data_IF_014176097198
#
_entry.id   IF_014176097198
#
_cell.length_a   1.000
_cell.length_b   1.000
_cell.length_c   1.000
_cell.angle_alpha   90.00
_cell.angle_beta   90.00
_cell.angle_gamma   90.00
#
_symmetry.space_group_name_H-M   'P 1'
#
loop_
_entity.id
_entity.type
_entity.pdbx_description
1 polymer ?
#
# COMPACT_ATOMS: atom_id res chain seq x y z
N UNK A 1 -4.54 51.56 -20.09
CA UNK A 1 -5.03 51.19 -18.90
C UNK A 1 -6.53 50.32 -18.69
N UNK A 2 -7.48 50.20 -19.74
CA UNK A 2 -8.54 49.47 -19.39
C UNK A 2 -8.25 48.12 -19.36
N UNK A 3 -7.37 47.17 -19.58
CA UNK A 3 -6.67 46.00 -20.17
C UNK A 3 -6.47 45.32 -18.72
N UNK A 4 -5.34 46.53 -18.06
CA UNK A 4 -4.58 45.84 -16.64
C UNK A 4 -5.50 45.66 -15.75
N UNK A 5 -6.99 46.53 -15.63
CA UNK A 5 -8.10 46.45 -14.67
C UNK A 5 -9.05 45.45 -15.07
N UNK A 6 -9.08 44.97 -16.32
CA UNK A 6 -9.98 43.66 -16.50
C UNK A 6 -9.42 42.20 -15.56
N UNK A 7 -7.63 42.02 -16.38
CA UNK A 7 -7.04 41.50 -15.55
C UNK A 7 -6.95 40.58 -14.23
N UNK A 8 -7.21 41.94 -13.72
CA UNK A 8 -6.66 41.97 -12.33
C UNK A 8 -7.93 41.18 -11.56
N UNK A 9 -8.82 42.17 -11.58
CA UNK A 9 -10.30 41.23 -11.58
C UNK A 9 -10.87 39.76 -11.29
N UNK A 10 -10.34 39.13 -12.62
CA UNK A 10 -10.28 38.44 -13.21
C UNK A 10 -9.38 37.26 -12.43
N UNK A 11 -7.98 37.75 -12.06
CA UNK A 11 -7.36 37.22 -11.37
C UNK A 11 -7.67 37.08 -9.76
N UNK A 12 -8.38 38.06 -8.96
CA UNK A 12 -9.50 38.33 -7.43
C UNK A 12 -10.42 37.86 -7.65
N UNK A 13 -11.21 37.46 -8.81
CA UNK A 13 -12.07 36.35 -8.53
C UNK A 13 -11.88 35.27 -8.42
N UNK A 14 -11.15 34.81 -9.64
CA UNK A 14 -10.29 33.41 -9.44
C UNK A 14 -10.02 33.22 -7.98
N UNK A 15 -9.32 33.72 -7.54
CA UNK A 15 -8.38 33.80 -6.07
C UNK A 15 -9.70 33.89 -4.79
N UNK A 16 -10.48 34.16 -4.98
CA UNK A 16 -11.86 34.20 -3.99
C UNK A 16 -12.47 33.14 -4.34
N UNK A 17 -12.73 32.41 -5.70
CA UNK A 17 -13.41 31.42 -5.72
C UNK A 17 -12.38 29.75 -5.88
N UNK A 18 -11.24 29.81 -5.58
CA UNK A 18 -10.53 28.97 -5.06
C UNK A 18 -10.15 29.18 -3.40
N UNK A 19 -10.35 30.54 -2.53
CA UNK A 19 -9.94 30.27 -1.62
C UNK A 19 -11.73 30.19 -0.85
N UNK A 20 -12.75 30.17 -1.28
CA UNK A 20 -14.20 29.88 -0.95
C UNK A 20 -14.44 28.09 -1.21
N UNK A 21 -13.55 27.59 -2.54
CA UNK A 21 -13.64 26.34 -2.27
C UNK A 21 -12.87 25.40 -0.99
N UNK A 22 -11.54 26.09 -1.19
CA UNK A 22 -10.64 25.29 0.17
C UNK A 22 -11.33 25.49 1.34
N UNK A 23 -11.97 26.67 1.55
CA UNK A 23 -12.74 27.06 2.93
C UNK A 23 -14.32 25.92 3.44
N UNK A 24 -14.98 26.12 2.00
CA UNK A 24 -15.77 25.08 2.04
C UNK A 24 -15.80 23.82 2.54
N UNK A 25 -14.48 23.48 1.51
CA UNK A 25 -14.26 21.68 1.73
C UNK A 25 -13.72 21.83 2.59
N UNK A 26 -13.01 22.60 3.78
CA UNK A 26 -12.60 22.10 4.89
C UNK A 26 -13.75 22.30 6.33
N UNK A 27 -14.59 23.15 5.60
CA UNK A 27 -16.10 23.33 6.69
C UNK A 27 -16.53 21.99 6.56
N UNK A 28 -16.69 21.38 5.52
CA UNK A 28 -17.40 19.97 5.21
C UNK A 28 -16.83 18.61 5.41
N UNK A 29 -15.35 18.95 5.47
CA UNK A 29 -14.19 17.85 6.61
C UNK A 29 -14.75 17.83 7.79
N UNK A 30 -14.88 19.30 8.32
CA UNK A 30 -15.24 19.42 9.53
C UNK A 30 -16.44 18.65 10.43
N UNK A 31 -17.14 19.06 9.82
CA UNK A 31 -18.60 18.33 9.58
C UNK A 31 -18.69 17.22 10.19
N UNK A 32 -18.05 16.36 8.98
CA UNK A 32 -18.00 14.78 8.73
C UNK A 32 -17.10 14.35 9.88
N UNK A 33 -16.20 15.07 9.93
CA UNK A 33 -15.08 14.36 11.20
C UNK A 33 -15.83 14.54 12.36
N UNK A 34 -16.56 15.29 12.77
CA UNK A 34 -17.94 15.96 14.03
C UNK A 34 -19.17 14.76 13.92
N UNK A 35 -19.37 14.59 12.78
CA UNK A 35 -20.58 13.01 12.83
C UNK A 35 -20.16 12.02 12.93
N UNK A 36 -18.90 12.04 12.33
CA UNK A 36 -17.86 10.65 12.64
C UNK A 36 -17.88 10.46 13.93
N UNK A 37 -17.29 11.41 14.52
CA UNK A 37 -17.50 11.47 16.21
C UNK A 37 -18.57 10.98 16.97
N UNK A 38 -19.53 11.45 16.73
CA UNK A 38 -20.81 11.50 17.16
C UNK A 38 -21.16 9.79 16.46
N UNK A 39 -21.43 9.54 15.74
CA UNK A 39 -21.71 7.61 15.08
C UNK A 39 -20.56 7.11 16.08
N UNK A 40 -19.65 7.33 16.54
CA UNK A 40 -18.76 6.66 17.19
C UNK A 40 -18.97 6.61 18.85
N UNK A 41 -19.00 7.62 18.86
CA UNK A 41 -20.09 8.04 20.68
C UNK A 41 -21.59 6.86 20.85
N UNK A 42 -22.02 7.43 19.93
CA UNK A 42 -23.44 6.80 19.79
C UNK A 42 -23.30 4.68 19.73
N UNK A 43 -22.49 4.39 18.73
CA UNK A 43 -21.79 3.14 19.11
C UNK A 43 -21.34 2.44 20.10
N UNK A 44 -20.49 3.41 20.84
CA UNK A 44 -19.73 3.18 22.35
C UNK A 44 -20.92 3.08 23.17
N UNK A 45 -22.10 3.92 23.07
CA UNK A 45 -23.31 4.18 24.02
C UNK A 45 -23.91 2.33 23.84
N UNK A 46 -24.59 2.34 22.53
CA UNK A 46 -24.94 1.02 21.95
C UNK A 46 -24.36 0.05 22.37
N UNK A 47 -23.24 -0.51 22.29
CA UNK A 47 -21.91 -1.03 22.74
C UNK A 47 -22.16 -1.83 24.49
N UNK A 48 -22.11 -0.25 25.19
CA UNK A 48 -22.08 -0.41 26.30
C UNK A 48 -23.61 -0.91 27.31
N UNK A 49 -24.71 -0.08 26.27
CA UNK A 49 -25.96 -0.85 26.92
C UNK A 49 -26.14 -2.14 26.74
N UNK A 50 -25.53 -2.33 25.47
CA UNK A 50 -25.80 -4.27 24.93
C UNK A 50 -25.23 -5.07 25.86
N UNK A 51 -24.30 -4.39 26.59
CA UNK A 51 -23.30 -5.43 27.86
C UNK A 51 -24.22 -5.28 28.99
N UNK A 52 -25.03 -4.16 29.89
CA UNK A 52 -25.42 -3.78 30.76
C UNK A 52 -26.72 -5.55 31.59
N UNK A 53 -26.90 -6.18 30.90
CA UNK A 53 -27.66 -7.13 30.69
C UNK A 53 -27.09 -8.76 31.48
N UNK A 54 -26.10 -8.96 31.95
CA UNK A 54 -26.03 -9.87 32.74
C UNK A 54 -24.24 -10.24 33.08
N UNK A 55 -23.89 -9.97 34.12
CA UNK A 55 -22.65 -10.42 35.30
C UNK A 55 -21.93 -9.17 36.66
N UNK A 56 -22.31 -9.54 37.35
CA UNK A 56 -21.33 -8.80 38.32
C UNK A 56 -20.26 -8.80 37.93
N UNK A 57 -20.13 -7.19 38.00
CA UNK A 57 -18.49 -6.01 38.06
C UNK A 57 -16.99 -7.05 39.14
N UNK A 58 -17.87 -7.64 39.50
CA UNK A 58 -16.57 -8.73 40.44
C UNK A 58 -16.04 -9.47 39.88
N UNK A 59 -16.89 -10.29 38.64
CA UNK A 59 -16.21 -11.24 37.76
C UNK A 59 -15.13 -10.52 37.15
N UNK A 60 -15.62 -9.66 36.58
CA UNK A 60 -15.20 -9.17 35.21
C UNK A 60 -13.24 -8.59 35.43
N UNK A 61 -13.38 -7.81 36.92
CA UNK A 61 -12.56 -7.43 37.51
C UNK A 61 -11.38 -8.78 37.77
N UNK A 62 -12.35 -9.81 38.43
CA UNK A 62 -10.67 -10.96 38.64
C UNK A 62 -10.33 -11.72 37.44
N UNK A 63 -11.50 -11.62 36.46
CA UNK A 63 -10.68 -12.29 34.71
C UNK A 63 -9.65 -11.41 34.27
N UNK A 64 -9.83 -9.70 34.58
CA UNK A 64 -9.32 -9.14 33.87
C UNK A 64 -7.49 -9.17 34.84
N UNK A 65 -7.74 -9.45 36.38
CA UNK A 65 -6.68 -9.43 37.07
C UNK A 65 -6.09 -10.75 37.23
N UNK A 66 -6.53 -11.60 36.76
CA UNK A 66 -6.19 -13.25 36.74
C UNK A 66 -5.02 -12.75 35.08
N UNK A 67 -5.67 -12.60 33.77
CA UNK A 67 -4.99 -12.04 32.73
C UNK A 67 -3.80 -11.58 32.62
N UNK A 68 -4.19 -10.00 33.84
CA UNK A 68 -3.25 -9.26 34.01
C UNK A 68 -1.62 -10.12 35.03
N UNK A 69 -2.23 -10.65 36.06
CA UNK A 69 -1.24 -11.77 36.80
C UNK A 69 -0.50 -12.15 36.12
N UNK A 70 -1.13 -13.13 35.35
CA UNK A 70 -0.80 -14.63 34.36
C UNK A 70 0.33 -13.87 33.50
N UNK A 71 0.21 -12.39 32.55
CA UNK A 71 0.67 -12.49 31.51
C UNK A 71 1.85 -11.00 32.16
N UNK A 72 1.38 -10.38 32.80
CA UNK A 72 2.56 -9.20 33.32
C UNK A 72 4.17 -9.49 33.65
N UNK A 73 4.21 -11.02 34.60
CA UNK A 73 5.51 -11.41 34.57
C UNK A 73 6.46 -11.65 33.63
N UNK A 74 6.00 -12.44 32.83
CA UNK A 74 6.49 -12.75 31.50
C UNK A 74 6.93 -11.55 30.86
N UNK A 75 6.46 -10.80 30.51
CA UNK A 75 6.65 -9.14 29.73
C UNK A 75 8.07 -8.82 30.69
N UNK A 76 7.55 -8.46 32.19
CA UNK A 76 8.55 -8.00 32.65
C UNK A 76 9.66 -9.07 32.93
N UNK A 77 9.63 -10.41 32.40
CA UNK A 77 11.29 -10.87 32.14
C UNK A 77 11.75 -10.83 31.28
N UNK A 78 11.19 -11.01 29.94
CA UNK A 78 10.96 -10.81 28.62
C UNK A 78 12.00 -9.04 28.23
N UNK A 79 11.49 -7.39 29.04
CA UNK A 79 11.71 -6.83 29.56
C UNK A 79 13.49 -6.85 29.55
N UNK A 80 13.71 -7.39 30.70
CA UNK A 80 14.94 -7.41 31.81
C UNK A 80 15.72 -8.21 30.64
N UNK A 81 15.46 -8.91 30.21
CA UNK A 81 16.46 -10.02 29.32
C UNK A 81 17.10 -8.93 28.15
N UNK A 82 15.89 -8.13 27.56
CA UNK A 82 16.47 -7.37 26.62
C UNK A 82 17.21 -6.11 27.19
N UNK A 83 16.93 -5.30 28.31
CA UNK A 83 17.95 -4.35 29.43
C UNK A 83 19.49 -5.00 29.70
N UNK A 84 19.18 -6.48 29.58
CA UNK A 84 20.36 -7.56 30.14
C UNK A 84 21.25 -6.96 28.84
N UNK A 85 20.73 -7.49 27.76
CA UNK A 85 21.34 -7.70 26.56
C UNK A 85 22.02 -6.52 26.32
N UNK A 86 21.34 -5.73 25.95
CA UNK A 86 22.01 -4.02 25.53
C UNK A 86 23.10 -3.31 26.69
N UNK A 87 23.03 -4.18 27.97
CA UNK A 87 24.23 -3.93 28.85
C UNK A 87 25.28 -4.41 28.81
N UNK A 88 25.12 -5.94 27.89
CA UNK A 88 26.06 -6.79 27.77
C UNK A 88 27.23 -6.70 26.92
N UNK A 89 26.94 -5.55 26.14
CA UNK A 89 28.56 -5.16 24.97
C UNK A 89 28.59 -6.17 24.16
N UNK A 90 27.84 -7.41 23.50
CA UNK A 90 28.53 -8.12 22.77
C UNK A 90 27.75 -8.67 21.83
N UNK A 91 27.84 -8.25 20.26
CA UNK A 91 27.48 -9.42 19.65
C UNK A 91 28.31 -10.19 18.79
N UNK A 92 27.28 -11.56 19.41
CA UNK A 92 27.66 -13.05 19.26
C UNK A 92 27.18 -13.15 17.91
N UNK A 93 28.22 -13.67 17.10
CA UNK A 93 28.75 -14.01 15.64
C UNK A 93 28.06 -15.41 15.28
N UNK A 94 26.70 -15.35 15.17
CA UNK A 94 25.86 -16.73 15.07
C UNK A 94 26.87 -17.55 13.62
N UNK A 95 27.13 -18.65 14.32
CA UNK A 95 27.29 -20.14 13.57
C UNK A 95 25.99 -21.01 13.14
N UNK A 96 25.36 -21.27 12.51
CA UNK A 96 24.90 -22.39 12.31
C UNK A 96 23.47 -22.58 13.24
N UNK A 97 22.44 -23.50 12.38
CA UNK A 97 21.46 -24.20 13.40
C UNK A 97 19.71 -24.58 13.25
N UNK A 98 19.33 -23.83 12.21
CA UNK A 98 18.19 -24.11 11.69
C UNK A 98 18.23 -23.08 10.25
N UNK A 99 17.74 -23.46 8.88
CA UNK A 99 17.62 -22.51 7.45
C UNK A 99 16.74 -21.51 8.01
N UNK A 100 17.12 -20.52 8.25
CA UNK A 100 16.45 -19.63 8.47
C UNK A 100 16.09 -19.11 7.16
N UNK A 101 15.36 -18.80 6.60
CA UNK A 101 14.84 -18.48 5.34
C UNK A 101 15.89 -17.58 4.90
N UNK A 102 16.89 -17.63 4.17
CA UNK A 102 17.84 -16.70 3.90
C UNK A 102 17.24 -15.21 3.00
N UNK A 103 16.99 -14.50 4.33
CA UNK A 103 16.55 -13.33 3.34
C UNK A 103 17.47 -12.65 2.72
N UNK A 104 17.82 -12.79 1.40
CA UNK A 104 18.96 -11.99 1.01
C UNK A 104 18.20 -10.75 1.18
N UNK A 105 19.16 -9.71 1.66
CA UNK A 105 18.36 -8.27 1.84
C UNK A 105 18.72 -7.61 0.51
N UNK A 106 17.73 -7.43 -0.19
CA UNK A 106 18.63 -7.09 -1.87
C UNK A 106 17.38 -5.82 -1.64
N UNK A 107 18.03 -4.62 -2.54
CA UNK A 107 17.65 -3.17 -2.45
C UNK A 107 16.58 -3.55 -3.33
N UNK A 108 15.28 -2.84 -3.00
CA UNK A 108 14.13 -3.29 -3.99
C UNK A 108 13.98 -1.62 -4.75
N UNK A 109 14.72 -1.53 -5.75
CA UNK A 109 14.83 -0.61 -6.40
C UNK A 109 13.40 0.54 -7.34
N UNK A 110 12.41 -0.74 -7.32
CA UNK A 110 11.31 0.39 -7.59
C UNK A 110 10.70 0.63 -6.27
N UNK A 111 11.35 0.78 -5.18
CA UNK A 111 10.78 1.00 -3.67
C UNK A 111 10.45 2.82 -4.12
N UNK A 112 9.50 3.69 -3.87
CA UNK A 112 9.32 4.40 -3.81
C UNK A 112 10.05 5.34 -2.42
N UNK A 113 10.54 4.99 -1.66
CA UNK A 113 11.44 5.51 -0.52
C UNK A 113 12.86 5.96 -1.11
N UNK A 114 12.82 5.20 -1.80
CA UNK A 114 14.37 5.16 -2.72
C UNK A 114 14.34 6.12 -3.97
N UNK A 115 13.31 6.64 -4.09
CA UNK A 115 13.34 7.73 -5.13
C UNK A 115 12.46 6.91 -6.78
N UNK A 116 11.80 5.67 -6.52
CA UNK A 116 11.08 5.35 -7.81
C UNK A 116 10.04 6.28 -8.10
N UNK A 117 8.98 5.95 -9.19
CA UNK A 117 8.10 6.87 -9.61
C UNK A 117 7.34 6.27 -10.36
N UNK A 118 6.15 6.84 -10.62
CA UNK A 118 4.99 6.51 -11.26
C UNK A 118 4.83 7.66 -12.24
N UNK A 119 5.22 6.61 -13.57
CA UNK A 119 5.46 7.90 -14.99
C UNK A 119 4.20 8.08 -16.03
N UNK A 120 3.72 6.60 -16.19
CA UNK A 120 2.10 6.53 -16.74
C UNK A 120 1.27 5.62 -16.47
N UNK A 121 -0.12 6.04 -16.13
CA UNK A 121 -1.15 4.38 -15.66
C UNK A 121 -2.20 4.59 -16.87
N UNK A 122 -2.08 3.35 -17.43
CA UNK A 122 -3.62 3.28 -18.70
C UNK A 122 -4.22 2.22 -17.43
N UNK A 123 -5.23 2.74 -17.21
CA UNK A 123 -6.47 1.58 -16.02
C UNK A 123 -7.39 2.00 -15.82
N UNK A 124 -8.29 2.14 -15.89
CA UNK A 124 -10.44 2.33 -15.55
C UNK A 124 -9.91 2.08 -13.67
N UNK A 125 -10.44 3.52 -12.96
CA UNK A 125 -10.37 3.33 -11.95
C UNK A 125 -11.59 2.00 -11.45
N UNK A 126 -11.58 1.63 -10.04
CA UNK A 126 -12.81 0.60 -9.61
C UNK A 126 -13.70 1.76 -9.09
N UNK A 127 -13.93 2.57 -8.65
CA UNK A 127 -14.98 3.23 -8.52
C UNK A 127 -15.18 4.44 -9.73
N UNK A 128 -16.02 4.77 -10.75
CA UNK A 128 -16.19 5.01 -11.51
C UNK A 128 -16.34 6.74 -10.77
N UNK A 129 -15.29 7.66 -11.24
CA UNK A 129 -15.13 9.25 -10.49
C UNK A 129 -16.31 10.37 -10.85
N UNK A 130 -16.91 10.84 -10.44
CA UNK A 130 -17.73 11.99 -10.81
C UNK A 130 -16.88 12.97 -11.15
N UNK A 131 -18.04 13.91 -12.07
CA UNK A 131 -17.45 14.49 -13.13
C UNK A 131 -16.19 16.09 -12.48
N UNK A 132 -16.66 16.38 -11.44
CA UNK A 132 -15.40 16.78 -10.93
C UNK A 132 -13.79 16.10 -10.59
N UNK A 133 -14.06 15.01 -9.75
CA UNK A 133 -12.75 14.01 -9.99
C UNK A 133 -12.50 13.77 -11.01
N UNK A 134 -13.02 13.34 -12.60
CA UNK A 134 -12.76 13.01 -13.43
C UNK A 134 -11.82 14.46 -13.89
N UNK A 135 -12.31 15.34 -13.88
CA UNK A 135 -11.63 17.09 -14.22
C UNK A 135 -10.42 17.60 -13.51
N UNK A 136 -10.12 17.00 -12.34
CA UNK A 136 -9.05 17.17 -12.05
C UNK A 136 -8.08 16.05 -12.00
N UNK A 137 -8.17 14.61 -12.72
CA UNK A 137 -7.56 13.54 -12.87
C UNK A 137 -7.13 13.07 -11.36
N UNK A 138 -8.31 13.11 -10.59
CA UNK A 138 -8.61 12.38 -9.52
C UNK A 138 -9.38 11.32 -9.25
N UNK A 139 -9.14 10.09 -10.10
CA UNK A 139 -10.08 8.99 -10.49
C UNK A 139 -9.42 7.98 -9.82
N UNK A 140 -7.94 8.19 -9.38
CA UNK A 140 -7.05 6.71 -8.21
C UNK A 140 -6.88 7.36 -6.84
N UNK A 141 -7.55 8.14 -6.18
CA UNK A 141 -7.26 8.68 -4.76
C UNK A 141 -7.56 7.92 -3.83
N UNK A 142 -8.18 6.83 -4.06
CA UNK A 142 -8.40 5.77 -2.96
C UNK A 142 -7.45 4.46 -3.28
N UNK A 143 -7.44 4.54 -4.39
CA UNK A 143 -5.73 2.75 -4.67
C UNK A 143 -5.12 3.96 -5.44
N UNK A 144 -4.20 4.77 -4.99
CA UNK A 144 -3.40 5.61 -5.83
C UNK A 144 -2.26 4.63 -6.48
N UNK A 145 -2.00 4.52 -7.82
CA UNK A 145 -0.81 3.57 -8.76
C UNK A 145 0.23 3.51 -7.22
N UNK A 146 0.78 4.54 -6.78
CA UNK A 146 2.39 4.55 -6.22
C UNK A 146 2.15 3.46 -5.08
N UNK A 147 0.85 3.19 -4.68
CA UNK A 147 0.51 2.11 -3.79
C UNK A 147 1.41 0.94 -3.78
N UNK A 148 1.83 0.69 -5.11
CA UNK A 148 2.50 -0.66 -5.35
C UNK A 148 3.99 -0.11 -5.47
N UNK A 149 4.60 0.59 -4.55
CA UNK A 149 6.03 1.07 -4.83
C UNK A 149 6.11 1.25 -3.26
N UNK A 150 5.15 0.88 -2.46
CA UNK A 150 5.43 1.40 -0.98
C UNK A 150 5.66 0.24 -0.33
N UNK A 151 6.20 -0.05 0.52
CA UNK A 151 6.77 -1.40 1.33
C UNK A 151 5.34 -1.72 2.51
N UNK A 152 4.34 -0.58 2.49
CA UNK A 152 3.17 -0.95 3.21
C UNK A 152 2.19 -1.92 2.63
N UNK A 153 1.85 -3.28 3.33
CA UNK A 153 0.87 -4.32 3.03
C UNK A 153 -0.36 -4.16 3.85
N UNK A 154 -1.15 -3.36 4.41
CA UNK A 154 -2.12 -3.49 4.97
C UNK A 154 -3.38 -3.54 3.96
N UNK A 155 -4.61 -4.36 4.53
CA UNK A 155 -5.52 -4.51 3.32
C UNK A 155 -6.46 -3.06 2.85
N UNK A 156 -6.81 -3.23 1.78
CA UNK A 156 -6.50 -2.02 1.14
C UNK A 156 -5.76 -0.88 0.59
N UNK A 157 -4.22 -1.50 1.28
CA UNK A 157 -3.46 -0.19 0.76
C UNK A 157 -2.57 -1.32 -0.47
N UNK A 158 -2.79 -1.02 -1.84
CA UNK A 158 -2.95 -1.59 -3.05
C UNK A 158 -3.56 -0.48 -4.20
N UNK A 159 -2.79 -0.64 -5.20
CA UNK A 159 -3.12 0.00 -6.62
C UNK A 159 -4.36 -1.09 -6.69
N UNK A 160 -5.49 -0.23 -7.18
CA UNK A 160 -6.54 -1.11 -7.73
C UNK A 160 -7.26 -0.53 -8.90
N UNK A 161 -7.24 -1.21 -9.76
CA UNK A 161 -8.20 -0.76 -11.33
C UNK A 161 -9.39 -2.05 -11.33
N UNK A 162 -10.30 -1.23 -12.27
CA UNK A 162 -11.69 -2.49 -12.68
C UNK A 162 -11.02 -3.33 -13.19
N UNK A 163 -11.66 -4.21 -13.34
CA UNK A 163 -11.37 -5.53 -14.27
C UNK A 163 -9.89 -6.10 -13.78
N UNK A 164 -9.43 -6.47 -15.05
CA UNK A 164 -7.73 -7.34 -15.26
C UNK A 164 -6.76 -6.44 -15.76
N UNK A 165 -7.17 -5.67 -16.21
CA UNK A 165 -6.08 -5.26 -17.28
C UNK A 165 -5.24 -3.86 -16.57
N UNK A 166 -4.32 -3.79 -16.80
CA UNK A 166 -3.72 -2.20 -16.61
C UNK A 166 -2.46 -2.26 -17.40
N UNK A 167 -1.97 -1.06 -17.53
CA UNK A 167 -0.39 -0.98 -18.21
C UNK A 167 0.25 0.38 -17.20
N UNK A 168 1.42 0.38 -16.75
CA UNK A 168 1.83 1.52 -15.81
C UNK A 168 3.57 0.94 -15.99
N UNK A 169 3.67 2.56 -15.97
CA UNK A 169 5.26 2.53 -16.52
C UNK A 169 5.57 3.33 -15.33
N UNK A 170 6.71 2.70 -14.57
CA UNK A 170 7.66 3.12 -13.42
C UNK A 170 9.07 3.42 -13.99
N UNK A 171 9.41 4.60 -13.10
CA UNK A 171 11.31 4.40 -12.63
C UNK A 171 11.92 4.59 -11.85
N UNK A 172 12.85 3.89 -12.35
CA UNK A 172 13.51 3.17 -10.92
C UNK A 172 14.65 4.78 -10.68
N UNK A 173 14.76 4.83 -9.81
CA UNK A 173 16.23 5.88 -9.35
C UNK A 173 17.61 5.81 -9.88
N UNK A 174 17.79 4.85 -10.37
CA UNK A 174 18.70 4.71 -11.18
C UNK A 174 18.75 3.46 -12.17
N UNK A 175 19.82 3.59 -13.34
CA UNK A 175 20.25 1.99 -14.15
C UNK A 175 20.53 1.03 -13.90
N UNK A 176 19.33 0.09 -13.66
CA UNK A 176 19.72 -1.26 -13.08
C UNK A 176 20.19 -2.11 -14.06
N UNK A 177 21.18 -3.06 -13.53
CA UNK A 177 21.12 -4.49 -14.24
C UNK A 177 20.18 -5.40 -13.60
N UNK A 178 18.85 -5.28 -14.53
CA UNK A 178 17.70 -5.98 -13.18
C UNK A 178 18.03 -7.78 -13.74
N UNK A 179 17.76 -8.42 -12.53
CA UNK A 179 18.27 -9.43 -12.28
C UNK A 179 16.70 -10.96 -11.91
N UNK A 180 15.99 -9.97 -11.20
CA UNK A 180 14.49 -10.07 -11.05
C UNK A 180 13.47 -8.91 -10.98
N UNK A 181 12.30 -9.82 -11.34
CA UNK A 181 11.18 -8.55 -10.86
C UNK A 181 10.64 -9.68 -10.24
N UNK A 182 9.47 -8.91 -9.14
CA UNK A 182 8.30 -9.64 -8.57
C UNK A 182 7.32 -9.02 -8.10
N UNK A 183 6.17 -9.53 -8.00
CA UNK A 183 4.75 -9.20 -7.28
C UNK A 183 4.44 -9.82 -5.63
N UNK A 184 4.04 -8.81 -4.66
CA UNK A 184 3.69 -9.10 -3.21
C UNK A 184 2.34 -8.91 -3.39
N UNK A 185 2.11 -9.95 -2.67
CA UNK A 185 0.39 -9.97 -2.28
C UNK A 185 0.27 -10.23 -0.88
N UNK A 186 -1.05 -9.82 -0.36
CA UNK A 186 -1.58 -10.32 0.89
C UNK A 186 -1.98 -11.54 1.00
N UNK A 187 -1.80 -12.23 1.74
CA UNK A 187 -2.39 -13.59 2.09
C UNK A 187 -4.23 -13.16 2.28
N UNK A 188 -4.66 -15.11 2.60
CA UNK A 188 -6.14 -14.66 2.61
C UNK A 188 -6.24 -14.65 3.94
N UNK A 189 -5.60 -14.89 5.22
CA UNK A 189 -5.77 -14.42 6.50
C UNK A 189 -5.55 -12.91 6.94
N UNK A 190 -5.08 -12.01 5.82
CA UNK A 190 -5.38 -11.02 5.90
C UNK A 190 -5.90 -10.29 5.51
N UNK A 191 -6.87 -10.80 4.49
CA UNK A 191 -7.69 -10.35 3.27
C UNK A 191 -9.51 -10.20 4.57
N UNK A 192 -9.50 -9.14 4.13
CA UNK A 192 -11.09 -8.85 5.37
C UNK A 192 -12.19 -10.37 5.28
N UNK A 193 -12.45 -11.00 3.90
CA UNK A 193 -13.24 -11.98 3.53
C UNK A 193 -12.45 -13.32 2.85
N UNK A 194 -11.31 -12.96 3.14
CA UNK A 194 -10.39 -14.39 2.90
C UNK A 194 -10.53 -14.05 1.36
N UNK A 195 -10.60 -13.33 0.58
CA UNK A 195 -10.31 -13.65 -1.34
C UNK A 195 -8.85 -12.79 -1.33
N UNK A 196 -8.21 -13.77 -2.45
CA UNK A 196 -7.11 -13.13 -2.78
C UNK A 196 -7.31 -13.25 -4.54
N UNK A 197 -8.90 -13.75 -4.89
CA UNK A 197 -8.81 -13.90 -6.54
C UNK A 197 -8.55 -12.27 -7.20
N UNK A 198 -8.71 -11.39 -6.54
CA UNK A 198 -8.29 -9.74 -6.90
C UNK A 198 -6.71 -9.89 -7.20
N UNK A 199 -5.77 -10.75 -6.55
CA UNK A 199 -4.33 -10.24 -7.16
C UNK A 199 -4.09 -10.66 -8.93
N UNK A 200 -3.18 -9.42 -9.05
CA UNK A 200 -2.35 -10.05 -10.28
C UNK A 200 -2.01 -11.39 -10.74
N UNK A 201 -2.56 -12.16 -12.34
CA UNK A 201 -2.47 -13.47 -12.17
C UNK A 201 -1.07 -13.71 -13.39
N UNK A 202 -1.43 -13.34 -14.80
CA UNK A 202 -0.29 -13.06 -16.04
C UNK A 202 0.10 -11.66 -16.32
N UNK A 203 0.88 -11.22 -15.87
CA UNK A 203 1.56 -9.89 -16.58
C UNK A 203 2.88 -9.83 -17.29
N UNK A 204 3.35 -8.79 -18.07
CA UNK A 204 3.94 -8.60 -18.81
C UNK A 204 5.11 -7.65 -18.70
N UNK A 205 6.58 -7.38 -18.71
CA UNK A 205 7.12 -6.23 -18.50
C UNK A 205 8.05 -6.40 -19.23
N UNK A 206 8.07 -4.78 -19.92
CA UNK A 206 9.13 -4.28 -21.16
C UNK A 206 10.03 -3.34 -20.36
N UNK A 207 11.10 -3.39 -20.70
CA UNK A 207 11.98 -2.00 -20.40
C UNK A 207 11.41 -1.12 -21.72
N UNK A 208 11.74 0.32 -21.06
CA UNK A 208 11.54 1.42 -22.68
C UNK A 208 13.01 2.02 -22.42
N UNK A 209 13.60 1.82 -23.65
CA UNK A 209 15.10 2.42 -24.13
C UNK A 209 14.84 3.33 -25.64
N UNK A 210 14.58 4.66 -24.96
CA UNK A 210 14.51 5.85 -26.41
C UNK A 210 12.42 5.60 -26.21
N UNK A 211 12.62 5.35 -27.77
CA UNK A 211 11.09 5.02 -28.38
C UNK A 211 10.82 3.67 -28.54
N UNK A 212 11.18 2.65 -28.06
CA UNK A 212 11.43 1.18 -28.31
C UNK A 212 11.04 0.67 -26.72
N UNK A 213 10.21 -0.35 -27.15
CA UNK A 213 9.77 -1.45 -25.57
C UNK A 213 10.62 -2.44 -26.36
N UNK A 214 11.31 -3.17 -25.00
CA UNK A 214 12.57 -4.30 -25.13
C UNK A 214 11.79 -5.31 -23.88
N UNK A 215 11.35 -6.66 -23.93
CA UNK A 215 10.90 -7.29 -23.80
C UNK A 215 11.58 -7.97 -22.56
N UNK A 216 11.25 -7.63 -21.21
CA UNK A 216 11.82 -8.36 -20.28
C UNK A 216 11.61 -9.92 -19.79
N UNK A 217 10.06 -9.81 -19.84
CA UNK A 217 9.40 -11.39 -19.78
C UNK A 217 8.01 -11.16 -19.55
N UNK A 218 7.75 -12.15 -19.35
CA UNK A 218 5.72 -13.00 -19.37
C UNK A 218 5.76 -14.01 -18.23
N UNK A 219 5.21 -12.93 -17.13
CA UNK A 219 5.11 -13.71 -16.07
C UNK A 219 3.80 -14.06 -15.27
N UNK A 220 3.85 -15.53 -14.53
CA UNK A 220 2.53 -15.57 -14.00
C UNK A 220 2.77 -15.77 -12.23
N UNK A 221 2.09 -14.46 -11.80
CA UNK A 221 1.94 -15.15 -9.97
C UNK A 221 1.12 -15.53 -9.87
N UNK A 222 1.30 -16.83 -8.50
CA UNK A 222 0.27 -17.96 -8.27
C UNK A 222 0.05 -17.55 -6.77
N UNK A 223 -1.73 -17.57 -6.00
CA UNK A 223 -2.24 -17.21 -5.35
C UNK A 223 -1.78 -18.55 -3.71
N UNK A 224 -0.34 -18.44 -3.60
CA UNK A 224 0.67 -19.34 -3.24
C UNK A 224 0.55 -18.51 -1.58
N UNK A 225 -0.04 -19.05 -0.41
CA UNK A 225 -0.36 -19.04 1.02
C UNK A 225 1.19 -19.00 1.47
N UNK A 226 2.41 -19.81 1.73
CA UNK A 226 3.35 -19.80 1.86
C UNK A 226 4.66 -19.02 1.48
N UNK A 227 4.25 -18.29 -0.01
CA UNK A 227 5.14 -17.47 -0.74
C UNK A 227 4.20 -16.43 -1.43
N UNK A 228 4.23 -15.49 -0.65
CA UNK A 228 3.39 -14.33 -0.65
C UNK A 228 4.00 -13.15 -1.67
N UNK A 229 5.38 -13.35 -1.92
CA UNK A 229 6.12 -12.24 -2.78
C UNK A 229 7.01 -13.44 -3.69
N UNK A 230 6.51 -13.14 -4.78
CA UNK A 230 7.25 -14.17 -6.01
C UNK A 230 7.83 -13.22 -6.95
N UNK A 231 9.40 -14.01 -7.07
CA UNK A 231 10.20 -12.86 -8.15
C UNK A 231 10.44 -14.03 -9.32
N UNK A 232 10.69 -13.76 -10.36
CA UNK A 232 10.82 -14.01 -11.77
C UNK A 232 12.62 -13.91 -12.10
N UNK A 233 13.39 -14.52 -12.49
CA UNK A 233 14.77 -14.59 -13.40
C UNK A 233 14.55 -14.02 -14.17
N UNK A 234 15.37 -12.61 -14.50
CA UNK A 234 15.63 -12.18 -15.50
C UNK A 234 17.04 -12.19 -16.21
N UNK A 235 16.87 -12.01 -17.44
CA UNK A 235 18.52 -11.98 -18.01
C UNK A 235 18.44 -10.81 -19.48
N UNK A 236 19.13 -10.00 -18.56
CA UNK A 236 19.05 -8.78 -18.88
C UNK A 236 20.04 -8.47 -20.01
N UNK A 237 20.07 -7.60 -20.87
CA UNK A 237 21.02 -7.37 -21.82
C UNK A 237 22.07 -6.12 -21.37
N UNK A 238 20.75 -5.24 -21.04
CA UNK A 238 21.94 -4.04 -20.47
C UNK A 238 20.91 -3.42 -19.26
N UNK A 239 21.24 -2.35 -18.97
CA UNK A 239 20.80 -1.84 -17.51
C UNK A 239 19.38 -0.94 -17.89
N UNK A 240 18.83 -0.90 -17.35
CA UNK A 240 17.26 -0.07 -17.43
C UNK A 240 16.46 0.75 -16.38
N UNK A 241 16.09 1.83 -16.20
CA UNK A 241 15.50 2.26 -15.07
C UNK A 241 13.74 3.12 -15.79
N UNK A 242 13.61 2.44 -16.87
CA UNK A 242 12.19 2.54 -17.02
C UNK A 242 11.45 1.26 -17.31
N UNK A 243 10.38 1.28 -16.34
CA UNK A 243 9.74 -0.28 -16.93
C UNK A 243 8.14 -0.33 -16.95
N UNK A 244 7.72 -0.68 -17.70
CA UNK A 244 6.61 -0.87 -18.12
C UNK A 244 5.74 -2.25 -17.83
N UNK A 245 4.86 -2.21 -16.86
CA UNK A 245 4.24 -3.17 -16.70
C UNK A 245 2.46 -3.36 -16.86
N UNK A 246 2.58 -4.09 -17.77
CA UNK A 246 0.94 -5.00 -18.45
C UNK A 246 0.79 -6.18 -17.46
N UNK A 247 -0.39 -5.56 -17.04
CA UNK A 247 -0.98 -6.72 -16.23
C UNK A 247 -2.35 -7.06 -17.03
N UNK A 248 -2.08 -8.37 -17.34
CA UNK A 248 -2.83 -8.90 -18.32
C UNK A 248 -3.83 -9.70 -18.32
N UNK A 249 -4.12 -10.52 -16.88
CA UNK A 249 -5.77 -10.68 -16.31
C UNK A 249 -5.17 -11.26 -14.78
N UNK A 250 -6.22 -11.48 -13.77
CA UNK A 250 -6.32 -11.56 -12.68
C UNK A 250 -6.57 -13.26 -12.15
N UNK A 251 -6.40 -13.58 -10.97
CA UNK A 251 -7.31 -14.28 -10.47
C UNK A 251 -8.93 -15.25 -10.26
N UNK A 252 -9.82 -14.46 -10.93
CA UNK A 252 -10.75 -14.14 -11.06
C UNK A 252 -12.07 -13.48 -10.46
N UNK A 253 -11.69 -12.40 -9.90
CA UNK A 253 -12.51 -11.23 -8.88
C UNK A 253 -13.10 -10.71 -10.09
N UNK A 254 -13.78 -10.22 -10.35
CA UNK A 254 -15.12 -9.98 -11.64
C UNK A 254 -15.37 -8.50 -11.97
N UNK A 255 -14.35 -7.96 -10.60
CA UNK A 255 -14.60 -6.34 -10.81
C UNK A 255 -13.39 -5.32 -10.37
N UNK A 256 -12.27 -6.10 -10.10
CA UNK A 256 -11.04 -4.95 -10.22
C UNK A 256 -10.10 -6.30 -9.69
N UNK A 257 -8.72 -5.66 -9.73
CA UNK A 257 -7.63 -6.49 -9.76
C UNK A 257 -6.93 -5.38 -8.63
N UNK A 258 -6.06 -5.75 -7.42
CA UNK A 258 -5.63 -4.88 -6.80
C UNK A 258 -3.79 -5.36 -6.51
N UNK A 259 -2.69 -4.50 -7.01
CA UNK A 259 -1.50 -4.99 -7.03
C UNK A 259 -0.83 -4.48 -5.43
N UNK A 260 -0.43 -4.59 -4.72
CA UNK A 260 -0.15 -4.26 -3.59
C UNK A 260 1.43 -4.06 -3.38
N UNK A 261 2.51 -4.89 -4.15
CA UNK A 261 3.83 -3.81 -3.78
C UNK A 261 4.49 -5.13 -5.49
N UNK A 262 5.60 -3.86 -6.01
CA UNK A 262 6.25 -4.25 -7.31
C UNK A 262 7.54 -4.07 -6.53
N UNK A 263 8.72 -5.86 -6.97
CA UNK A 263 9.72 -5.56 -6.30
C UNK A 263 10.53 -5.83 -7.92
N UNK A 264 11.96 -4.76 -8.13
CA UNK A 264 12.95 -4.90 -8.72
C UNK A 264 14.08 -4.75 -8.14
N UNK A 265 15.21 -6.06 -8.77
CA UNK A 265 16.17 -6.16 -7.90
C UNK A 265 17.20 -6.60 -8.68
N UNK A 266 18.61 -6.12 -8.77
CA UNK A 266 19.82 -6.00 -9.63
C UNK A 266 20.49 -5.64 -9.17
N UNK A 267 21.67 -4.91 -9.88
CA UNK A 267 22.59 -4.02 -9.54
C UNK A 267 22.90 -3.04 -10.48
N UNK A 268 24.04 -1.62 -9.78
CA UNK A 268 23.98 -0.32 -10.70
C UNK A 268 25.31 -0.54 -11.38
#
# INVERSE_FOLDING_TARGET
>A
MRKICLGYWLATALLCVLTYALLSGNLQNSKKLEKLHQDVEEMAHVVLSKYAGKGDPTFLMEMIDRSVKKHLPKIWDDLNALKKGLKAGECPSLASGKPVLKIEERVNYASEELGAKIIAVQARPVCSPNYLKALLGMEFTTNPPVRMLESKMEPGNCFAFRNDTAVVTIKLPHLVLIDRIGLQHISQKQSPNGDTSNAPKDFTVFAIVGDRDVLLGKFHYGCIQSNLLQTFVIQPAEKYDLLRFHFNSNHGHPRYTCVYRIVVYGKM
#
